data_IF_436470225038
#
_entry.id   IF_436470225038
#
_cell.length_a   1.000
_cell.length_b   1.000
_cell.length_c   1.000
_cell.angle_alpha   90.00
_cell.angle_beta   90.00
_cell.angle_gamma   90.00
#
_symmetry.space_group_name_H-M   'P 1'
#
loop_
_entity.id
_entity.type
_entity.pdbx_description
1 polymer ?
#
# COMPACT_ATOMS: atom_id res chain seq x y z
N UNK A 1 -24.32 24.52 -14.30
CA UNK A 1 -24.34 23.28 -14.97
C UNK A 1 -25.23 22.09 -13.81
N UNK A 2 -26.56 21.24 -13.97
CA UNK A 2 -26.81 19.94 -13.76
C UNK A 2 -26.14 19.31 -14.17
N UNK A 3 -25.27 18.21 -13.66
CA UNK A 3 -24.93 16.88 -13.79
C UNK A 3 -26.17 16.05 -14.23
N UNK A 4 -26.46 14.86 -15.56
CA UNK A 4 -27.76 14.42 -15.37
C UNK A 4 -27.39 13.05 -14.07
N UNK A 5 -28.33 12.47 -13.96
CA UNK A 5 -28.59 11.87 -12.62
C UNK A 5 -27.95 10.39 -12.90
N UNK A 6 -27.16 9.40 -12.52
CA UNK A 6 -26.48 8.39 -12.97
C UNK A 6 -27.12 7.54 -12.70
N UNK A 7 -27.26 6.70 -13.90
CA UNK A 7 -28.34 5.40 -13.68
C UNK A 7 -27.46 4.42 -13.20
N UNK A 8 -27.95 3.56 -12.26
CA UNK A 8 -27.70 2.48 -11.47
C UNK A 8 -26.70 1.43 -12.19
N UNK A 9 -26.59 1.16 -13.32
CA UNK A 9 -26.57 -0.01 -13.89
C UNK A 9 -25.47 0.06 -14.86
N UNK A 10 -24.86 1.07 -15.87
CA UNK A 10 -24.17 1.14 -17.37
C UNK A 10 -22.89 2.20 -17.04
N UNK A 11 -22.11 2.13 -16.01
CA UNK A 11 -21.03 2.85 -16.76
C UNK A 11 -19.76 1.77 -15.01
N UNK A 12 -19.28 1.10 -15.65
CA UNK A 12 -17.71 0.35 -14.97
C UNK A 12 -17.48 0.15 -16.73
N UNK A 13 -17.81 0.52 -17.75
CA UNK A 13 -16.86 0.26 -18.76
C UNK A 13 -15.94 1.44 -18.80
N UNK A 14 -14.34 0.95 -18.70
CA UNK A 14 -13.29 1.60 -19.07
C UNK A 14 -12.51 2.11 -17.32
N UNK A 15 -12.45 0.84 -16.77
CA UNK A 15 -10.95 1.02 -15.69
C UNK A 15 -9.65 0.98 -17.25
N UNK A 16 -9.13 2.39 -17.27
CA UNK A 16 -8.19 2.81 -17.98
C UNK A 16 -7.21 1.49 -18.26
N UNK A 17 -7.46 0.12 -19.25
CA UNK A 17 -7.05 -0.40 -19.80
C UNK A 17 -4.95 0.52 -20.06
N UNK A 18 -4.59 1.59 -20.08
CA UNK A 18 -3.46 1.94 -20.26
C UNK A 18 -2.84 2.08 -19.20
N UNK A 19 -2.94 1.96 -17.86
CA UNK A 19 -2.89 1.61 -16.71
C UNK A 19 -2.00 0.18 -16.04
N UNK A 20 -3.17 -0.79 -17.00
CA UNK A 20 -2.61 -2.38 -16.97
C UNK A 20 -1.57 -2.31 -17.57
N UNK A 21 -1.44 -1.83 -18.64
CA UNK A 21 -0.70 -1.92 -20.27
C UNK A 21 0.61 -1.97 -19.30
N UNK A 22 1.02 -0.54 -18.54
CA UNK A 22 2.05 -0.23 -18.28
C UNK A 22 2.33 -1.18 -16.76
N UNK A 23 1.71 -2.09 -16.05
CA UNK A 23 1.99 -2.80 -15.32
C UNK A 23 2.11 -4.20 -15.69
N UNK A 24 1.79 -4.44 -17.07
CA UNK A 24 2.06 -5.41 -17.79
C UNK A 24 3.53 -5.26 -18.02
N UNK A 25 3.89 -4.17 -18.62
CA UNK A 25 5.48 -4.11 -19.28
C UNK A 25 6.27 -4.28 -17.83
N UNK A 26 5.98 -3.61 -17.24
CA UNK A 26 6.71 -3.88 -15.79
C UNK A 26 6.59 -5.51 -15.37
N UNK A 27 5.72 -5.77 -15.27
CA UNK A 27 5.86 -7.34 -14.78
C UNK A 27 6.93 -8.47 -16.01
N UNK A 28 6.89 -8.10 -17.00
CA UNK A 28 7.10 -8.98 -18.51
C UNK A 28 8.77 -8.33 -18.00
N UNK A 29 9.10 -7.05 -17.52
CA UNK A 29 10.40 -6.83 -17.45
C UNK A 29 11.33 -7.57 -16.60
N UNK A 30 10.32 -7.31 -14.77
CA UNK A 30 10.70 -8.06 -14.00
C UNK A 30 10.46 -9.48 -13.88
N UNK A 31 10.00 -10.41 -14.72
CA UNK A 31 10.34 -11.67 -15.11
C UNK A 31 11.51 -11.69 -16.19
N UNK A 32 11.36 -10.81 -16.69
CA UNK A 32 12.79 -11.37 -17.46
C UNK A 32 13.89 -10.88 -16.88
N UNK A 33 14.44 -10.57 -15.67
CA UNK A 33 14.86 -10.17 -14.46
C UNK A 33 15.39 -11.16 -14.20
N UNK A 34 14.34 -11.77 -13.83
CA UNK A 34 14.04 -13.29 -12.97
C UNK A 34 13.89 -14.64 -13.61
N UNK A 35 14.28 -14.08 -15.20
CA UNK A 35 14.69 -15.48 -15.93
C UNK A 35 13.15 -16.22 -16.15
N UNK A 36 12.09 -15.95 -15.85
CA UNK A 36 11.03 -16.61 -15.65
C UNK A 36 10.42 -16.29 -16.92
N UNK A 37 9.61 -17.31 -17.54
CA UNK A 37 9.29 -17.13 -19.03
C UNK A 37 8.03 -16.92 -18.59
N UNK A 38 7.85 -15.99 -19.88
CA UNK A 38 6.34 -15.07 -20.22
C UNK A 38 4.99 -15.62 -20.53
N UNK A 39 5.02 -17.29 -20.34
CA UNK A 39 3.46 -17.76 -20.25
C UNK A 39 3.55 -18.35 -19.06
N UNK A 40 2.62 -17.48 -18.07
CA UNK A 40 2.07 -17.58 -17.21
C UNK A 40 0.50 -16.93 -17.33
N UNK A 41 -0.14 -17.03 -18.26
CA UNK A 41 -1.04 -15.88 -18.01
C UNK A 41 -2.58 -16.38 -16.96
N UNK A 42 -2.40 -16.00 -15.87
CA UNK A 42 -3.27 -15.74 -15.31
C UNK A 42 -4.36 -14.98 -15.54
N UNK A 43 -5.71 -15.66 -16.67
CA UNK A 43 -7.29 -15.27 -16.59
C UNK A 43 -7.95 -15.81 -15.63
N UNK A 44 -8.61 -14.57 -15.25
CA UNK A 44 -9.96 -14.97 -14.66
C UNK A 44 -10.92 -15.64 -15.25
N UNK A 45 -11.24 -16.94 -14.49
CA UNK A 45 -12.86 -16.54 -14.69
C UNK A 45 -12.76 -18.22 -13.70
N UNK A 46 -14.12 -18.09 -13.09
CA UNK A 46 -14.37 -19.43 -12.26
C UNK A 46 -15.73 -19.68 -12.47
N UNK A 47 -16.03 -19.73 -13.47
CA UNK A 47 -17.48 -20.32 -14.01
C UNK A 47 -17.10 -21.39 -14.87
N UNK A 48 -17.03 -22.64 -14.19
CA UNK A 48 -17.38 -24.23 -14.69
C UNK A 48 -16.09 -25.26 -14.86
N UNK A 49 -15.51 -25.03 -13.95
CA UNK A 49 -14.01 -25.71 -13.77
C UNK A 49 -13.77 -26.68 -13.20
N UNK A 50 -13.83 -28.03 -13.21
CA UNK A 50 -13.84 -29.41 -12.65
C UNK A 50 -12.77 -29.96 -11.38
N UNK A 51 -13.12 -29.80 -9.98
CA UNK A 51 -12.32 -30.00 -9.20
C UNK A 51 -11.92 -31.36 -8.91
N UNK A 52 -10.47 -31.56 -8.63
CA UNK A 52 -10.13 -33.12 -8.68
C UNK A 52 -9.44 -33.12 -7.52
N UNK A 53 -9.81 -33.03 -6.13
CA UNK A 53 -9.52 -33.72 -5.13
C UNK A 53 -8.70 -34.96 -4.68
N UNK A 54 -7.31 -34.93 -4.85
CA UNK A 54 -6.66 -35.96 -4.40
C UNK A 54 -6.94 -36.45 -2.60
N UNK A 55 -6.38 -38.01 -2.07
CA UNK A 55 -6.43 -38.60 -1.41
C UNK A 55 -6.01 -38.06 -0.05
N UNK A 56 -5.08 -37.25 -0.30
CA UNK A 56 -4.17 -36.24 0.87
C UNK A 56 -4.27 -34.64 0.65
N UNK A 57 -5.76 -34.26 0.07
CA UNK A 57 -6.12 -32.99 1.19
C UNK A 57 -5.83 -31.95 -0.21
N UNK A 58 -5.00 -32.15 -1.16
CA UNK A 58 -4.35 -31.25 -1.94
C UNK A 58 -5.77 -31.06 -3.06
N UNK A 59 -5.90 -30.20 -3.45
CA UNK A 59 -7.01 -29.97 -4.46
C UNK A 59 -6.07 -29.58 -5.59
N UNK A 60 -6.73 -29.91 -7.34
CA UNK A 60 -6.01 -30.01 -8.28
C UNK A 60 -7.06 -29.33 -9.13
N UNK A 61 -6.69 -27.84 -10.10
CA UNK A 61 -7.81 -27.71 -10.75
C UNK A 61 -7.19 -28.03 -12.23
N UNK A 62 -8.08 -29.11 -12.57
CA UNK A 62 -7.54 -29.60 -14.36
C UNK A 62 -8.26 -28.09 -15.34
N UNK A 63 -6.67 -27.34 -15.94
CA UNK A 63 -7.06 -26.31 -16.81
C UNK A 63 -6.63 -26.53 -18.07
N UNK A 64 -7.39 -27.11 -19.19
CA UNK A 64 -7.00 -27.47 -20.70
C UNK A 64 -6.16 -28.74 -20.74
N UNK A 65 -6.31 -30.16 -19.87
CA UNK A 65 -5.48 -31.05 -19.97
C UNK A 65 -4.45 -30.60 -18.82
N UNK A 66 -3.84 -29.31 -18.23
CA UNK A 66 -2.65 -29.23 -17.37
C UNK A 66 -3.22 -29.05 -15.94
N UNK A 67 -2.45 -30.01 -15.33
CA UNK A 67 -3.06 -30.48 -13.89
C UNK A 67 -2.22 -29.43 -12.95
N UNK A 68 -2.91 -28.17 -12.50
CA UNK A 68 -2.45 -27.21 -11.48
C UNK A 68 -2.49 -27.31 -10.25
N UNK A 69 -0.86 -27.43 -9.61
CA UNK A 69 -1.31 -27.38 -7.75
C UNK A 69 -2.11 -26.01 -7.53
N UNK A 70 -3.28 -26.30 -6.88
CA UNK A 70 -4.06 -25.25 -6.24
C UNK A 70 -4.32 -25.66 -4.75
N UNK A 71 -3.49 -25.28 -4.19
CA UNK A 71 -3.15 -25.43 -2.76
C UNK A 71 -4.25 -23.97 -2.56
N UNK A 72 -5.64 -24.94 -2.44
CA UNK A 72 -7.12 -24.93 -1.56
C UNK A 72 -6.37 -25.26 -0.09
N UNK A 73 -5.45 -24.03 0.31
CA UNK A 73 -5.48 -24.30 2.49
C UNK A 73 -6.11 -24.79 2.60
N UNK A 74 -7.26 -26.06 2.48
CA UNK A 74 -8.34 -26.22 3.68
C UNK A 74 -8.16 -25.21 4.69
N UNK A 75 -8.78 -24.52 4.92
CA UNK A 75 -9.07 -24.13 5.96
C UNK A 75 -9.85 -24.81 7.00
N UNK A 76 -9.49 -26.36 7.06
CA UNK A 76 -10.07 -26.93 7.61
C UNK A 76 -9.46 -27.21 8.84
N UNK A 77 -10.45 -26.85 10.01
CA UNK A 77 -10.59 -26.36 11.45
C UNK A 77 -9.42 -25.80 12.24
N UNK A 78 -8.15 -25.46 11.54
CA UNK A 78 -6.88 -24.88 12.35
C UNK A 78 -7.07 -23.26 11.99
N UNK A 79 -6.97 -22.50 12.58
CA UNK A 79 -6.77 -20.69 12.88
C UNK A 79 -5.76 -20.34 11.97
N UNK A 80 -5.79 -20.16 10.65
CA UNK A 80 -4.91 -19.38 10.30
C UNK A 80 -4.26 -17.88 10.82
N UNK A 81 -3.01 -17.30 10.93
CA UNK A 81 -2.49 -16.33 10.99
C UNK A 81 -1.17 -16.14 10.26
N UNK A 82 -1.67 -14.59 10.26
CA UNK A 82 -0.58 -13.79 9.60
C UNK A 82 0.85 -13.25 10.41
N UNK A 83 2.16 -14.04 10.11
CA UNK A 83 3.09 -13.94 10.38
C UNK A 83 4.24 -12.41 9.75
N UNK A 84 4.61 -11.68 10.74
CA UNK A 84 5.61 -10.61 10.15
C UNK A 84 6.68 -10.84 11.14
N UNK A 85 7.95 -10.97 10.03
CA UNK A 85 9.29 -11.46 10.90
C UNK A 85 10.17 -9.93 10.78
N UNK A 86 10.63 -9.54 11.76
CA UNK A 86 11.02 -7.98 11.62
C UNK A 86 12.32 -7.99 12.26
N UNK A 87 13.59 -7.53 11.44
CA UNK A 87 15.00 -7.31 12.17
C UNK A 87 14.93 -5.93 12.94
N UNK A 88 15.35 -5.88 14.02
CA UNK A 88 15.20 -4.98 15.23
C UNK A 88 16.68 -4.45 15.81
N UNK A 89 17.51 -3.45 15.48
CA UNK A 89 18.33 -3.24 16.45
C UNK A 89 18.39 -3.58 18.18
N UNK A 90 19.74 -4.27 18.37
CA UNK A 90 19.61 -4.86 19.66
C UNK A 90 21.39 -4.72 20.06
N UNK A 91 21.51 -3.20 20.93
CA UNK A 91 23.09 -3.40 21.14
C UNK A 91 23.46 -3.07 19.73
N UNK A 92 24.70 -3.66 19.29
CA UNK A 92 25.66 -3.34 18.12
C UNK A 92 25.02 -4.28 17.01
N UNK A 93 24.16 -5.31 17.27
CA UNK A 93 23.60 -6.18 16.42
C UNK A 93 22.43 -5.82 16.21
N UNK A 94 21.52 -7.43 15.66
CA UNK A 94 20.12 -7.05 15.39
C UNK A 94 19.44 -8.40 16.10
N UNK A 95 18.10 -8.49 16.14
CA UNK A 95 17.55 -9.31 16.75
C UNK A 95 16.11 -10.03 15.70
N UNK A 96 16.11 -11.00 15.11
CA UNK A 96 14.45 -11.32 14.96
C UNK A 96 13.36 -11.13 15.98
N UNK A 97 12.55 -10.53 15.05
CA UNK A 97 11.31 -10.34 16.30
C UNK A 97 9.89 -11.07 15.31
N UNK A 98 9.14 -11.73 15.86
CA UNK A 98 7.72 -12.26 15.09
C UNK A 98 6.73 -11.48 15.77
N UNK A 99 5.76 -10.97 14.86
CA UNK A 99 4.63 -10.77 15.38
C UNK A 99 3.27 -11.28 14.53
N UNK A 100 2.40 -11.68 15.06
CA UNK A 100 0.84 -12.61 15.20
C UNK A 100 -0.17 -11.92 14.49
N UNK A 101 -0.60 -12.20 13.53
CA UNK A 101 -2.21 -11.78 13.35
C UNK A 101 -3.23 -12.53 12.95
N UNK A 102 -4.27 -11.90 13.74
CA UNK A 102 -5.91 -12.87 13.44
C UNK A 102 -6.37 -12.13 12.40
N UNK A 103 -6.48 -13.40 11.20
CA UNK A 103 -7.46 -12.67 9.88
C UNK A 103 -9.07 -12.30 10.44
N UNK A 104 -9.67 -10.50 10.34
CA UNK A 104 -10.84 -10.10 10.31
C UNK A 104 -11.81 -11.41 10.04
N UNK A 105 -12.71 -12.07 10.54
CA UNK A 105 -14.10 -12.75 9.76
C UNK A 105 -14.79 -12.09 8.91
N UNK A 106 -14.74 -10.69 8.38
CA UNK A 106 -15.20 -9.97 7.75
C UNK A 106 -15.28 -10.54 6.14
N UNK A 107 -16.01 -10.07 5.20
CA UNK A 107 -16.08 -9.96 3.91
C UNK A 107 -14.81 -9.82 3.50
N UNK A 108 -14.14 -8.15 3.56
CA UNK A 108 -13.27 -7.42 3.41
C UNK A 108 -11.62 -8.43 4.21
N UNK A 109 -11.67 -9.42 5.18
CA UNK A 109 -10.56 -9.76 5.52
C UNK A 109 -10.64 -11.19 5.01
N UNK A 110 -11.60 -12.11 4.83
CA UNK A 110 -11.90 -12.69 3.72
C UNK A 110 -11.24 -12.69 3.03
N UNK A 111 -11.32 -11.57 2.06
CA UNK A 111 -11.51 -11.92 0.99
C UNK A 111 -9.31 -11.61 0.50
N UNK A 112 -8.94 -10.20 1.47
CA UNK A 112 -7.64 -10.41 1.61
C UNK A 112 -7.18 -11.33 1.84
N UNK A 113 -7.43 -12.19 2.69
CA UNK A 113 -6.85 -13.11 3.10
C UNK A 113 -6.61 -14.43 1.84
N UNK A 114 -7.64 -14.75 1.48
CA UNK A 114 -7.64 -14.83 0.37
C UNK A 114 -6.83 -14.64 -0.97
N UNK A 115 -6.26 -13.08 -1.28
CA UNK A 115 -5.61 -12.79 -1.91
C UNK A 115 -4.29 -12.76 -1.82
N UNK A 116 -4.13 -12.64 -0.45
CA UNK A 116 -2.65 -12.85 0.21
C UNK A 116 -1.98 -14.37 0.14
N UNK A 117 -2.75 -15.41 0.37
CA UNK A 117 -2.57 -16.65 -0.27
C UNK A 117 -2.36 -17.35 -1.89
N UNK A 118 -3.04 -16.65 -2.30
CA UNK A 118 -2.78 -16.47 -4.18
C UNK A 118 -1.90 -15.86 -4.34
N UNK A 119 -1.50 -14.77 -3.72
CA UNK A 119 0.05 -14.20 -3.82
C UNK A 119 1.15 -15.26 -3.29
N UNK A 120 0.88 -15.27 -2.21
CA UNK A 120 2.28 -16.36 -1.68
C UNK A 120 2.56 -17.92 -2.47
N UNK A 121 1.42 -18.17 -3.23
CA UNK A 121 1.25 -19.51 -3.62
C UNK A 121 1.79 -19.60 -4.87
N UNK A 122 1.76 -17.99 -5.77
CA UNK A 122 2.29 -17.84 -6.87
C UNK A 122 3.68 -17.70 -7.70
N UNK A 123 4.08 -17.07 -5.79
CA UNK A 123 5.50 -16.81 -6.08
C UNK A 123 6.37 -18.21 -5.56
N UNK A 124 5.54 -18.59 -4.92
CA UNK A 124 6.71 -20.02 -4.75
C UNK A 124 6.40 -20.99 -5.88
N UNK A 125 5.66 -20.92 -6.96
CA UNK A 125 5.80 -21.54 -7.99
C UNK A 125 7.24 -20.65 -8.86
N UNK A 126 7.18 -19.24 -8.53
CA UNK A 126 8.15 -18.59 -9.61
C UNK A 126 9.42 -18.70 -9.15
N UNK A 127 9.47 -18.46 -7.89
CA UNK A 127 10.74 -18.28 -6.92
C UNK A 127 10.86 -19.33 -5.86
N UNK A 128 10.63 -20.41 -5.48
CA UNK A 128 10.51 -21.12 -4.49
C UNK A 128 11.49 -21.20 -2.93
N UNK A 129 12.85 -20.33 -3.53
CA UNK A 129 13.84 -19.86 -3.04
C UNK A 129 13.75 -18.57 -2.15
N UNK A 130 13.04 -17.70 -2.54
CA UNK A 130 13.03 -16.11 -2.61
C UNK A 130 11.94 -15.36 -1.48
N UNK A 131 12.59 -15.87 -0.98
CA UNK A 131 11.55 -15.52 0.77
C UNK A 131 12.77 -14.74 1.71
N UNK A 132 12.15 -13.76 1.24
CA UNK A 132 10.66 -12.77 1.65
C UNK A 132 10.06 -12.15 0.67
N UNK A 133 8.66 -12.36 -0.13
CA UNK A 133 8.40 -11.91 -1.50
C UNK A 133 8.31 -10.18 -1.59
N UNK A 134 8.81 -9.73 -0.71
CA UNK A 134 8.21 -8.12 -0.28
C UNK A 134 9.00 -7.36 -1.64
N UNK A 135 7.53 -6.84 -1.92
CA UNK A 135 7.61 -5.95 -3.59
C UNK A 135 8.63 -4.51 -3.25
N UNK A 136 8.01 -4.16 -2.04
CA UNK A 136 8.53 -2.28 -1.23
C UNK A 136 7.88 -2.76 0.11
N UNK A 137 8.63 -1.98 1.08
CA UNK A 137 7.45 -1.62 2.04
C UNK A 137 8.09 -0.84 3.08
N UNK A 138 7.54 -0.14 3.77
CA UNK A 138 8.07 1.55 4.21
C UNK A 138 7.76 1.13 6.24
N UNK A 139 8.46 0.78 6.64
CA UNK A 139 8.55 1.23 8.06
C UNK A 139 8.75 2.73 8.46
N UNK A 140 7.93 2.86 8.70
CA UNK A 140 7.80 4.29 10.24
C UNK A 140 7.74 4.02 11.54
N UNK A 141 8.17 3.39 11.47
CA UNK A 141 8.96 3.10 13.36
C UNK A 141 9.77 4.32 13.79
N UNK A 142 10.01 5.76 13.32
CA UNK A 142 10.84 6.24 13.70
C UNK A 142 10.47 7.01 15.03
N UNK A 143 11.12 7.45 15.94
CA UNK A 143 10.86 8.15 17.17
C UNK A 143 11.98 9.15 17.87
N UNK A 144 11.97 10.16 17.44
CA UNK A 144 13.17 10.99 17.94
C UNK A 144 13.72 11.72 17.05
N UNK A 145 14.90 12.67 17.07
CA UNK A 145 15.82 13.25 16.01
C UNK A 145 16.95 12.22 15.22
N UNK A 146 17.05 11.41 15.83
CA UNK A 146 18.14 10.65 15.31
C UNK A 146 17.26 9.78 13.67
N UNK A 147 16.45 9.79 13.99
CA UNK A 147 15.55 8.86 12.67
C UNK A 147 15.08 9.84 12.00
N UNK A 148 14.76 10.84 12.33
CA UNK A 148 14.91 12.21 11.68
C UNK A 148 15.73 12.84 10.72
N UNK A 149 16.68 12.61 11.40
CA UNK A 149 17.89 13.01 10.80
C UNK A 149 18.33 11.78 9.64
N UNK A 150 18.11 10.48 10.00
CA UNK A 150 18.45 9.16 9.16
C UNK A 150 17.46 9.47 7.62
N UNK A 151 16.18 9.53 8.06
CA UNK A 151 15.29 9.98 6.84
C UNK A 151 15.95 10.82 6.16
N UNK A 152 15.97 11.99 6.62
CA UNK A 152 16.51 13.34 5.70
C UNK A 152 17.86 13.25 5.01
N UNK A 153 18.71 12.46 5.66
CA UNK A 153 19.72 11.90 4.79
C UNK A 153 19.57 10.86 3.87
N UNK A 154 18.82 9.84 3.59
CA UNK A 154 18.14 9.01 2.89
C UNK A 154 17.02 9.73 1.89
N UNK A 155 16.72 10.81 1.86
CA UNK A 155 16.21 11.67 0.95
C UNK A 155 16.70 12.14 0.17
N UNK A 156 17.81 12.75 0.73
CA UNK A 156 19.03 13.74 0.38
C UNK A 156 19.81 12.82 -0.52
N UNK A 157 20.07 12.10 -0.27
CA UNK A 157 20.89 11.00 -1.32
C UNK A 157 19.83 10.73 -2.28
N UNK A 158 18.88 10.19 -2.11
CA UNK A 158 17.96 10.14 -3.39
C UNK A 158 17.94 11.52 -4.41
N UNK A 159 17.31 12.32 -3.79
CA UNK A 159 16.99 13.41 -4.34
C UNK A 159 18.19 14.03 -5.13
N UNK A 160 19.49 13.85 -4.50
CA UNK A 160 20.76 13.66 -5.17
C UNK A 160 21.28 12.65 -6.70
N UNK A 161 20.66 11.66 -6.58
CA UNK A 161 20.71 10.77 -7.21
C UNK A 161 19.77 11.12 -8.97
N UNK A 162 18.39 11.82 -8.56
CA UNK A 162 17.30 11.97 -9.15
C UNK A 162 18.30 13.42 -10.14
N UNK A 163 18.90 14.20 -9.10
CA UNK A 163 19.20 15.48 -10.08
C UNK A 163 20.58 15.28 -11.06
N UNK A 164 20.77 13.99 -10.67
CA UNK A 164 22.55 13.31 -11.52
C UNK A 164 21.79 12.76 -12.99
N UNK A 165 20.81 12.04 -12.94
CA UNK A 165 19.75 10.97 -13.98
C UNK A 165 18.98 12.26 -14.66
N UNK A 166 18.32 12.74 -14.04
CA UNK A 166 16.96 13.49 -14.99
C UNK A 166 17.92 14.68 -14.47
N UNK A 167 17.98 15.19 -16.10
CA UNK A 167 18.42 16.71 -16.22
C UNK A 167 17.25 17.59 -17.03
N UNK A 168 16.19 16.99 -17.45
CA UNK A 168 14.95 17.49 -18.56
C UNK A 168 14.10 18.46 -17.42
N UNK A 169 14.02 19.71 -18.29
CA UNK A 169 13.29 20.69 -17.37
C UNK A 169 11.77 20.03 -16.32
N UNK A 170 13.08 20.10 -15.16
CA UNK A 170 12.20 20.18 -13.84
C UNK A 170 11.54 21.60 -13.02
N UNK A 171 10.29 21.48 -13.62
CA UNK A 171 9.80 22.80 -13.62
C UNK A 171 9.58 23.70 -11.66
N UNK A 172 9.59 23.43 -10.67
CA UNK A 172 9.79 23.54 -9.40
C UNK A 172 11.13 24.32 -9.21
N UNK A 173 12.27 24.10 -9.68
CA UNK A 173 13.06 25.39 -9.29
C UNK A 173 13.88 25.90 -10.56
N UNK A 174 14.60 26.97 -9.82
CA UNK A 174 15.43 28.27 -10.94
C UNK A 174 16.73 27.55 -11.58
N UNK A 175 17.09 26.61 -10.88
CA UNK A 175 18.29 25.78 -11.42
C UNK A 175 18.13 24.29 -12.23
N UNK A 176 16.50 24.05 -12.34
CA UNK A 176 16.33 22.70 -12.94
C UNK A 176 16.67 21.69 -12.01
N UNK A 177 16.73 21.71 -10.81
CA UNK A 177 17.42 20.61 -10.13
C UNK A 177 15.59 20.49 -8.68
N UNK A 178 16.28 18.78 -8.26
CA UNK A 178 15.18 19.39 -6.97
C UNK A 178 15.75 19.65 -6.14
N UNK A 179 14.98 20.21 -5.06
CA UNK A 179 15.54 21.00 -3.39
C UNK A 179 16.05 19.71 -2.72
N UNK A 180 17.54 20.10 -2.36
CA UNK A 180 18.23 18.93 -1.45
C UNK A 180 17.51 19.12 0.09
N UNK A 181 16.82 18.17 0.71
CA UNK A 181 16.40 17.81 1.86
C UNK A 181 17.35 18.30 3.23
N UNK A 182 17.37 19.28 4.18
CA UNK A 182 18.97 19.66 4.87
C UNK A 182 17.66 19.45 6.36
N UNK A 183 18.90 19.25 7.58
CA UNK A 183 17.92 19.36 8.73
C UNK A 183 17.58 21.02 8.75
N UNK A 184 18.02 21.91 8.13
CA UNK A 184 17.91 23.04 8.42
C UNK A 184 16.46 23.50 7.25
N UNK A 185 16.03 22.66 6.65
CA UNK A 185 15.34 23.14 5.65
C UNK A 185 14.01 22.78 5.60
N UNK A 186 14.36 21.31 6.23
CA UNK A 186 13.10 19.98 6.12
C UNK A 186 11.64 20.52 6.57
N UNK A 187 10.59 20.57 6.09
CA UNK A 187 9.50 21.27 6.09
C UNK A 187 8.35 20.28 5.46
N UNK A 188 7.40 20.30 5.71
CA UNK A 188 6.07 19.45 5.44
C UNK A 188 6.03 20.11 3.66
N UNK A 189 6.46 21.65 3.76
CA UNK A 189 6.35 22.37 2.53
C UNK A 189 7.12 21.65 1.42
N UNK A 190 8.98 21.03 2.09
CA UNK A 190 9.58 20.74 0.82
C UNK A 190 8.82 19.69 1.04
N UNK A 191 8.49 18.52 1.48
CA UNK A 191 7.81 17.37 1.31
C UNK A 191 6.90 17.24 0.37
N UNK A 192 5.85 18.50 0.51
CA UNK A 192 4.96 18.48 -0.06
C UNK A 192 5.64 18.88 -2.12
N UNK A 193 6.22 19.79 -2.27
CA UNK A 193 7.19 20.04 -3.41
C UNK A 193 7.71 18.47 -4.08
N UNK A 194 8.82 18.47 -3.34
CA UNK A 194 8.80 16.45 -3.67
C UNK A 194 8.26 15.77 -3.97
N UNK A 195 6.69 15.73 -3.32
CA UNK A 195 5.97 14.50 -3.62
C UNK A 195 5.06 15.01 -5.44
N UNK A 196 4.46 16.17 -5.67
CA UNK A 196 4.44 17.08 -6.46
C UNK A 196 5.16 16.37 -7.64
N UNK A 197 6.23 17.08 -7.64
CA UNK A 197 7.66 16.52 -8.80
C UNK A 197 7.66 14.80 -8.85
N UNK A 198 7.23 14.16 -8.05
CA UNK A 198 7.09 12.89 -8.27
C UNK A 198 5.78 12.53 -8.79
N UNK A 199 4.57 13.19 -8.73
CA UNK A 199 3.31 13.14 -9.35
C UNK A 199 3.71 13.43 -10.90
N UNK A 200 4.14 14.86 -11.25
CA UNK A 200 4.92 14.97 -12.23
C UNK A 200 5.38 14.33 -13.38
N UNK A 201 6.46 13.40 -12.81
CA UNK A 201 7.35 13.04 -13.23
C UNK A 201 6.15 11.60 -13.73
N UNK A 202 5.58 10.75 -13.09
CA UNK A 202 4.48 9.76 -13.18
C UNK A 202 3.53 10.14 -14.69
N UNK A 203 2.89 11.38 -14.60
CA UNK A 203 2.35 11.88 -15.25
C UNK A 203 3.21 12.07 -16.56
N UNK A 204 4.31 12.54 -16.80
CA UNK A 204 4.71 12.75 -18.16
C UNK A 204 5.81 11.41 -18.58
N UNK A 205 5.77 10.05 -17.20
CA UNK A 205 5.87 8.76 -17.91
C UNK A 205 4.87 8.08 -18.60
N UNK A 206 3.69 8.62 -18.12
CA UNK A 206 2.30 7.76 -18.41
C UNK A 206 1.85 8.41 -19.58
N UNK A 207 1.93 9.57 -19.86
CA UNK A 207 1.36 10.28 -21.31
C UNK A 207 2.86 10.65 -22.48
N UNK A 208 3.94 10.07 -21.73
CA UNK A 208 4.87 9.64 -22.78
C UNK A 208 4.81 9.22 -23.95
N UNK A 209 5.67 9.12 -25.24
CA UNK A 209 5.78 8.18 -26.12
C UNK A 209 6.99 7.58 -25.57
N UNK A 210 7.20 6.16 -26.15
CA UNK A 210 7.70 4.70 -26.25
C UNK A 210 9.71 5.64 -26.08
N UNK A 211 10.26 6.83 -26.60
CA UNK A 211 11.19 7.64 -26.66
C UNK A 211 11.30 8.37 -25.32
N UNK A 212 10.16 9.31 -24.68
CA UNK A 212 10.37 9.66 -23.53
C UNK A 212 10.64 8.51 -22.31
N UNK A 213 9.71 7.61 -22.18
CA UNK A 213 9.49 6.51 -21.49
C UNK A 213 11.73 5.72 -21.59
N UNK A 214 11.46 5.43 -22.50
CA UNK A 214 13.29 4.65 -22.64
C UNK A 214 13.94 5.69 -21.69
N UNK A 215 13.94 7.20 -22.58
CA UNK A 215 15.22 8.24 -21.90
C UNK A 215 15.14 8.61 -20.08
N UNK A 216 13.58 8.25 -19.80
CA UNK A 216 13.94 8.80 -18.54
C UNK A 216 13.19 7.34 -17.63
N UNK A 217 13.42 6.24 -17.92
CA UNK A 217 13.39 4.76 -17.12
C UNK A 217 14.17 4.50 -16.54
N UNK A 218 15.38 5.28 -16.68
CA UNK A 218 16.99 5.01 -15.24
C UNK A 218 15.98 6.03 -14.23
N UNK A 219 15.02 6.99 -14.26
CA UNK A 219 14.74 7.93 -13.48
C UNK A 219 13.84 7.10 -12.33
N UNK A 220 13.16 6.25 -13.40
CA UNK A 220 11.66 5.60 -12.53
C UNK A 220 12.04 4.87 -11.07
N UNK A 221 13.06 4.11 -11.24
CA UNK A 221 13.20 3.43 -9.81
C UNK A 221 13.81 4.45 -8.69
N UNK A 222 14.74 5.40 -9.14
CA UNK A 222 14.56 6.54 -7.80
C UNK A 222 13.34 7.65 -7.54
N UNK A 223 12.50 7.65 -8.29
CA UNK A 223 11.09 8.40 -8.13
C UNK A 223 10.14 7.89 -7.31
N UNK A 224 10.47 6.63 -7.62
CA UNK A 224 9.51 5.97 -6.57
C UNK A 224 9.79 5.52 -5.31
N UNK A 225 11.47 5.22 -5.24
CA UNK A 225 12.02 5.52 -3.91
C UNK A 225 12.02 6.92 -3.43
N UNK A 226 12.11 7.52 -3.94
CA UNK A 226 11.62 9.32 -3.69
C UNK A 226 10.29 9.34 -2.69
N UNK A 227 9.36 8.64 -3.31
CA UNK A 227 8.15 8.76 -2.61
C UNK A 227 7.86 8.07 -1.22
N UNK A 228 8.51 6.75 -0.94
CA UNK A 228 8.56 5.99 0.19
C UNK A 228 8.98 7.00 1.02
N UNK A 229 10.39 7.77 0.86
CA UNK A 229 10.81 8.20 1.59
C UNK A 229 10.23 9.77 1.75
N UNK A 230 9.61 10.29 1.08
CA UNK A 230 9.10 11.13 1.65
C UNK A 230 7.97 10.92 2.98
N UNK A 231 7.11 9.63 2.65
CA UNK A 231 6.26 9.20 3.20
C UNK A 231 6.93 8.96 4.73
N UNK A 232 8.65 8.34 4.36
CA UNK A 232 9.03 7.71 6.02
C UNK A 232 9.48 9.33 6.24
N UNK A 233 9.72 10.35 5.62
CA UNK A 233 10.38 11.35 6.81
C UNK A 233 9.25 12.16 6.97
N UNK A 234 8.35 12.59 6.30
CA UNK A 234 6.71 12.73 7.11
C UNK A 234 6.23 12.28 8.56
N UNK A 235 6.18 11.07 8.24
CA UNK A 235 6.46 10.27 9.64
C UNK A 235 6.71 10.62 10.68
N UNK A 236 8.43 10.52 10.37
CA UNK A 236 9.40 10.83 11.34
C UNK A 236 9.46 12.47 11.83
N UNK A 237 9.07 13.25 10.75
CA UNK A 237 8.95 14.63 11.47
C UNK A 237 8.44 14.74 12.05
N UNK A 238 6.51 14.30 11.81
CA UNK A 238 5.63 14.24 12.81
C UNK A 238 5.54 13.95 14.08
N UNK A 239 6.79 12.41 14.61
CA UNK A 239 7.00 11.58 15.41
C UNK A 239 8.31 12.42 15.95
N UNK A 240 8.89 13.65 15.79
CA UNK A 240 10.30 13.75 16.13
C UNK A 240 10.39 14.33 17.63
N UNK A 241 9.34 14.83 18.03
CA UNK A 241 9.47 15.33 19.53
C UNK A 241 8.29 14.40 20.57
N UNK A 242 7.74 13.75 19.84
CA UNK A 242 6.13 12.65 20.45
C UNK A 242 7.34 11.45 21.44
N UNK A 243 6.74 11.16 22.30
CA UNK A 243 6.75 9.95 23.46
C UNK A 243 6.41 8.68 22.28
N UNK A 244 7.27 7.69 22.80
CA UNK A 244 7.09 6.57 22.28
C UNK A 244 5.38 6.09 22.35
N UNK A 245 4.94 5.83 23.29
CA UNK A 245 3.20 5.76 23.31
C UNK A 245 2.80 6.50 23.01
N UNK A 246 2.43 7.80 22.14
CA UNK A 246 2.12 8.39 21.37
C UNK A 246 2.76 8.72 19.60
N UNK A 247 3.90 8.11 20.03
CA UNK A 247 4.27 8.03 18.71
C UNK A 247 3.39 6.97 17.77
N UNK A 248 2.90 7.90 16.31
CA UNK A 248 2.57 7.29 15.21
C UNK A 248 3.60 6.14 14.23
N UNK A 249 2.91 5.07 14.03
CA UNK A 249 4.06 4.29 13.78
C UNK A 249 3.04 3.16 12.66
N UNK A 250 3.56 3.63 11.64
CA UNK A 250 3.22 2.67 10.22
C UNK A 250 3.99 1.60 9.87
N UNK A 251 3.40 0.36 9.64
CA UNK A 251 4.33 -0.40 8.02
C UNK A 251 3.58 -0.79 6.85
N UNK A 252 4.18 -0.25 5.48
CA UNK A 252 3.23 -0.41 4.29
C UNK A 252 3.75 -1.70 3.99
N UNK A 253 3.36 -2.50 3.12
CA UNK A 253 4.30 -3.88 2.80
C UNK A 253 3.34 -4.10 1.44
N UNK A 254 4.01 -4.29 0.39
CA UNK A 254 3.77 -5.07 -0.64
C UNK A 254 4.31 -6.31 -1.37
N UNK A 255 3.50 -6.88 -2.09
CA UNK A 255 4.25 -8.19 -2.78
C UNK A 255 3.99 -8.18 -4.06
N UNK A 256 4.31 -9.20 -4.45
CA UNK A 256 4.64 -9.52 -6.00
C UNK A 256 4.12 -11.04 -6.31
N UNK A 257 3.66 -11.26 -7.13
CA UNK A 257 2.92 -10.45 -8.04
C UNK A 257 1.59 -9.90 -7.24
N UNK A 258 0.81 -9.16 -7.36
CA UNK A 258 0.21 -8.44 -6.90
C UNK A 258 -1.33 -9.14 -7.76
N UNK A 259 -2.37 -8.96 -6.91
CA UNK A 259 -3.53 -9.25 -7.54
C UNK A 259 -4.70 -8.43 -7.45
N UNK A 260 -5.63 -7.74 -8.59
CA UNK A 260 -6.24 -6.58 -8.09
C UNK A 260 -7.51 -7.24 -8.51
N UNK A 261 -8.73 -6.96 -7.58
CA UNK A 261 -10.22 -7.39 -7.67
C UNK A 261 -10.67 -6.08 -7.12
N UNK A 262 -11.49 -5.86 -8.13
CA UNK A 262 -12.68 -4.78 -7.65
C UNK A 262 -13.38 -5.01 -6.19
N UNK A 263 -13.68 -4.03 -5.45
CA UNK A 263 -14.72 -4.30 -4.25
C UNK A 263 -16.04 -4.51 -4.52
N UNK A 264 -16.61 -5.34 -3.80
CA UNK A 264 -17.99 -5.51 -3.95
C UNK A 264 -18.82 -4.58 -2.64
N UNK A 265 -20.17 -4.65 -3.64
CA UNK A 265 -20.64 -3.52 -2.65
C UNK A 265 -20.67 -4.02 -0.82
N UNK A 266 -20.57 -5.21 -0.71
CA UNK A 266 -20.91 -5.70 1.16
C UNK A 266 -19.40 -5.24 1.41
N UNK A 267 -18.20 -5.33 0.43
CA UNK A 267 -17.34 -4.62 1.47
C UNK A 267 -17.17 -2.76 1.84
N UNK A 268 -17.57 -2.48 0.97
CA UNK A 268 -17.94 -0.80 1.01
C UNK A 268 -18.58 -0.26 2.73
N UNK A 269 -19.12 -0.98 3.31
CA UNK A 269 -19.65 -1.02 4.84
C UNK A 269 -18.62 -1.29 5.48
N UNK A 270 -17.42 -2.07 5.05
CA UNK A 270 -16.56 -2.10 5.93
C UNK A 270 -15.36 -1.36 6.21
N UNK A 271 -15.52 -0.16 5.51
CA UNK A 271 -14.35 1.12 5.80
C UNK A 271 -14.81 1.99 6.64
N UNK A 272 -13.64 2.02 7.56
CA UNK A 272 -13.61 3.02 8.98
C UNK A 272 -12.73 3.81 9.41
N UNK A 273 -13.08 4.52 10.17
CA UNK A 273 -12.16 5.94 10.00
C UNK A 273 -11.72 5.48 11.84
N UNK A 274 -11.84 4.53 12.79
CA UNK A 274 -11.90 4.25 14.31
C UNK A 274 -10.45 2.82 14.01
N UNK A 275 -9.49 3.51 14.17
CA UNK A 275 -8.08 2.66 13.96
C UNK A 275 -7.64 2.12 15.64
N UNK A 276 -7.64 0.70 15.80
CA UNK A 276 -6.51 0.42 16.47
C UNK A 276 -5.87 0.03 16.39
N UNK A 277 -4.49 0.11 17.64
CA UNK A 277 -3.21 -0.41 17.71
C UNK A 277 -3.33 -1.86 17.16
N UNK A 278 -2.32 -2.14 16.66
CA UNK A 278 -1.87 -3.57 15.91
C UNK A 278 -3.22 -3.95 14.95
N UNK A 279 -4.23 -3.13 14.00
CA UNK A 279 -4.88 -2.98 13.41
C UNK A 279 -4.12 -2.97 12.24
N UNK A 280 -4.12 -4.81 11.15
CA UNK A 280 -3.82 -4.70 9.77
C UNK A 280 -4.93 -3.97 8.90
N UNK A 281 -4.38 -2.92 8.07
CA UNK A 281 -5.85 -2.54 6.64
C UNK A 281 -5.13 -3.13 5.60
N UNK A 282 -6.13 -3.19 4.55
CA UNK A 282 -6.15 -3.71 3.26
C UNK A 282 -5.26 -2.45 2.72
N UNK A 283 -4.20 -2.87 2.04
CA UNK A 283 -3.47 -1.44 0.97
C UNK A 283 -4.65 -0.83 -0.03
N UNK A 284 -4.51 0.74 0.15
CA UNK A 284 -5.16 1.33 -0.91
C UNK A 284 -3.95 1.35 -2.44
N UNK A 285 -5.13 1.24 -3.07
CA UNK A 285 -4.75 1.27 -4.23
C UNK A 285 -5.04 1.66 -5.74
N UNK A 286 -5.41 2.94 -5.09
CA UNK A 286 -6.12 4.13 -6.28
C UNK A 286 -5.24 4.61 -6.33
N UNK A 287 -4.89 5.18 -7.58
CA UNK A 287 -3.99 6.41 -7.99
C UNK A 287 -4.80 7.41 -7.55
N UNK A 288 -4.31 8.64 -6.60
CA UNK A 288 -4.67 9.85 -6.12
C UNK A 288 -5.42 9.85 -4.76
N UNK A 289 -5.88 10.66 -4.14
CA UNK A 289 -5.53 10.80 -3.29
C UNK A 289 -7.64 10.59 -2.53
N UNK A 290 -7.76 9.75 -0.98
CA UNK A 290 -9.30 9.54 -0.89
C UNK A 290 -9.44 10.66 0.01
N UNK A 291 -10.80 10.83 0.27
CA UNK A 291 -11.31 11.54 1.28
C UNK A 291 -11.07 12.03 2.78
N UNK A 292 -10.27 11.06 3.04
CA UNK A 292 -9.53 11.18 4.65
C UNK A 292 -8.59 11.82 4.45
N UNK A 293 -7.49 11.71 3.44
CA UNK A 293 -6.26 12.26 3.08
C UNK A 293 -6.65 13.61 3.23
N UNK A 294 -7.89 14.36 2.08
CA UNK A 294 -8.08 15.48 2.13
C UNK A 294 -9.19 16.23 3.37
N UNK A 295 -9.35 15.77 4.33
CA UNK A 295 -10.25 15.61 5.35
C UNK A 295 -8.89 16.17 6.77
N UNK A 296 -7.93 15.24 6.69
CA UNK A 296 -6.91 15.62 7.57
C UNK A 296 -5.86 16.38 6.83
N UNK A 297 -6.07 16.75 6.04
CA UNK A 297 -4.78 17.67 5.62
C UNK A 297 -6.09 19.46 5.38
N UNK A 298 -7.19 19.32 5.18
CA UNK A 298 -7.95 20.20 5.00
C UNK A 298 -7.96 20.60 3.39
N UNK A 299 -7.70 20.21 2.57
CA UNK A 299 -6.91 20.47 1.34
C UNK A 299 -8.45 20.18 0.32
N UNK A 300 -9.27 21.22 0.21
CA UNK A 300 -10.39 21.52 -0.54
C UNK A 300 -10.11 21.69 -2.19
N UNK A 301 -8.52 22.02 -2.42
CA UNK A 301 -8.45 21.83 -4.11
C UNK A 301 -8.28 20.32 -4.69
N UNK A 302 -8.25 19.27 -3.88
CA UNK A 302 -8.65 17.88 -4.55
C UNK A 302 -9.70 18.18 -4.95
N UNK A 303 -10.85 18.47 -4.58
CA UNK A 303 -12.12 18.34 -4.64
C UNK A 303 -12.44 19.06 -5.87
N UNK A 304 -11.88 20.24 -6.24
CA UNK A 304 -12.03 21.65 -7.03
C UNK A 304 -11.36 20.87 -8.11
N UNK A 305 -10.39 20.13 -8.04
CA UNK A 305 -9.60 19.36 -9.47
C UNK A 305 -10.51 18.03 -9.93
N UNK A 306 -11.03 17.60 -8.65
CA UNK A 306 -11.43 16.46 -9.17
C UNK A 306 -10.73 15.30 -9.26
N UNK A 307 -9.84 14.90 -8.41
CA UNK A 307 -8.73 14.54 -7.93
C UNK A 307 -8.82 13.93 -6.76
N UNK A 308 -10.36 13.59 -5.95
CA UNK A 308 -10.39 12.59 -5.26
C UNK A 308 -10.94 10.92 -5.44
N UNK A 309 -10.21 10.03 -5.02
CA UNK A 309 -10.19 9.11 -5.89
C UNK A 309 -10.79 8.08 -4.71
N UNK A 310 -11.58 7.34 -4.48
CA UNK A 310 -12.58 6.70 -3.18
C UNK A 310 -11.69 5.16 -3.78
N UNK A 311 -11.62 4.42 -2.94
CA UNK A 311 -10.87 3.15 -3.45
C UNK A 311 -11.73 2.19 -4.10
N UNK A 312 -11.52 1.70 -4.98
CA UNK A 312 -12.32 0.22 -5.79
C UNK A 312 -11.57 -0.70 -5.98
N UNK A 313 -10.41 -1.02 -5.65
CA UNK A 313 -9.71 -2.25 -5.79
C UNK A 313 -9.26 -2.73 -4.81
N UNK A 314 -9.18 -3.73 -4.49
CA UNK A 314 -8.23 -4.75 -3.31
C UNK A 314 -7.12 -5.54 -3.61
N UNK A 315 -6.27 -5.58 -2.86
CA UNK A 315 -4.97 -6.49 -3.63
C UNK A 315 -4.44 -6.91 -2.48
N UNK A 316 -3.38 -7.60 -2.13
CA UNK A 316 -2.93 -8.27 -0.99
C UNK A 316 -2.00 -7.45 0.20
N UNK A 317 -1.34 -6.26 -0.88
CA UNK A 317 -0.72 -4.99 0.21
C UNK A 317 -1.62 -4.62 1.74
N UNK A 318 -0.84 -4.48 2.58
CA UNK A 318 -1.21 -4.20 3.89
C UNK A 318 -0.71 -3.00 4.53
N UNK A 319 -1.51 -2.14 5.27
CA UNK A 319 -0.89 -0.82 5.93
C UNK A 319 -1.50 -1.51 7.63
N UNK A 320 -0.11 -1.75 8.31
CA UNK A 320 -0.54 -1.64 9.76
C UNK A 320 -0.37 -0.86 10.08
N UNK A 321 -0.91 -0.20 11.27
CA UNK A 321 -1.17 0.58 12.14
C UNK A 321 -0.64 0.36 13.60
N UNK A 322 0.19 1.12 14.08
CA UNK A 322 0.58 0.72 15.34
C UNK A 322 0.68 2.34 16.52
N UNK A 323 -0.17 3.19 15.92
CA UNK A 323 0.08 4.42 16.47
C UNK A 323 -1.00 4.33 17.69
N UNK A 324 -1.40 5.26 18.50
CA UNK A 324 -2.24 5.43 19.48
C UNK A 324 -3.77 4.92 19.12
N UNK A 325 -4.62 4.69 19.54
CA UNK A 325 -6.01 4.51 18.99
C UNK A 325 -6.78 5.72 18.83
N UNK A 326 -7.37 5.58 16.95
CA UNK A 326 -8.43 6.63 16.60
C UNK A 326 -9.44 6.03 16.39
N UNK A 327 -10.35 7.29 17.28
CA UNK A 327 -11.63 6.49 17.99
C UNK A 327 -12.37 8.20 17.22
N UNK A 328 -13.82 7.88 17.00
CA UNK A 328 -14.55 9.35 16.94
C UNK A 328 -14.69 10.29 16.10
N UNK A 329 -13.42 9.77 14.95
CA UNK A 329 -12.89 10.93 13.83
C UNK A 329 -14.32 11.21 12.68
N UNK A 330 -15.12 10.41 12.93
CA UNK A 330 -16.52 10.26 11.91
C UNK A 330 -17.16 11.72 12.23
N UNK A 331 -17.54 11.97 13.76
CA UNK A 331 -18.01 13.16 13.61
C UNK A 331 -17.39 14.46 13.41
N UNK A 332 -16.20 14.38 13.62
CA UNK A 332 -14.98 15.28 12.96
C UNK A 332 -15.01 15.70 11.57
N UNK A 333 -15.01 14.34 11.18
CA UNK A 333 -15.29 14.22 9.29
C UNK A 333 -16.49 14.89 9.04
N UNK A 334 -17.98 14.55 9.55
CA UNK A 334 -19.31 15.30 9.53
C UNK A 334 -19.50 16.36 9.44
N UNK A 335 -18.57 17.35 10.64
CA UNK A 335 -18.66 18.10 11.18
C UNK A 335 -17.75 19.33 9.95
N UNK A 336 -16.76 19.14 9.26
CA UNK A 336 -15.64 19.32 8.10
C UNK A 336 -16.80 19.40 6.91
N UNK A 337 -17.17 18.21 6.88
CA UNK A 337 -17.99 17.87 5.65
C UNK A 337 -19.00 18.97 4.89
N UNK A 338 -19.69 19.34 6.25
CA UNK A 338 -21.33 20.13 6.22
C UNK A 338 -20.62 21.47 6.35
N UNK A 339 -19.45 21.52 6.71
CA UNK A 339 -18.66 23.51 6.83
C UNK A 339 -18.59 23.70 5.16
N UNK A 340 -17.29 22.84 4.80
CA UNK A 340 -17.08 22.49 3.83
C UNK A 340 -17.95 22.54 2.22
N UNK A 341 -19.06 22.14 2.77
CA UNK A 341 -20.60 21.67 1.99
C UNK A 341 -19.65 20.46 0.77
N UNK A 342 -19.38 19.48 1.17
CA UNK A 342 -18.63 18.84 0.23
C UNK A 342 -19.84 18.02 -0.47
N UNK A 343 -20.61 17.90 -0.67
CA UNK A 343 -21.85 17.17 -0.98
C UNK A 343 -22.02 17.81 -2.53
N UNK A 344 -21.72 19.46 -2.82
CA UNK A 344 -21.57 20.11 -3.99
C UNK A 344 -20.69 19.40 -5.07
N UNK A 345 -20.08 18.64 -4.63
CA UNK A 345 -18.53 18.17 -5.51
C UNK A 345 -18.98 16.70 -6.26
N UNK A 346 -20.30 16.19 -5.86
CA UNK A 346 -21.00 15.06 -6.29
C UNK A 346 -20.89 13.71 -5.44
N UNK A 347 -20.06 13.67 -4.12
CA UNK A 347 -20.45 13.36 -2.90
C UNK A 347 -21.45 13.00 -2.35
N UNK A 348 -21.79 11.75 -0.72
CA UNK A 348 -23.06 11.91 -0.20
C UNK A 348 -22.40 11.77 1.04
N UNK A 349 -22.42 13.06 2.45
CA UNK A 349 -22.49 11.96 3.70
C UNK A 349 -23.28 11.09 3.54
N UNK A 350 -22.53 9.62 4.11
CA UNK A 350 -23.08 8.60 4.58
C UNK A 350 -23.08 7.21 3.60
N UNK A 351 -22.61 7.82 2.52
CA UNK A 351 -22.77 7.19 1.22
C UNK A 351 -20.74 5.90 1.58
N UNK A 352 -21.47 4.95 1.26
CA UNK A 352 -20.09 3.72 1.94
C UNK A 352 -19.11 3.55 0.36
N UNK A 353 -20.04 3.75 -0.83
CA UNK A 353 -19.40 4.02 -1.61
C UNK A 353 -17.94 5.09 -1.80
N UNK A 354 -18.51 6.23 -0.62
CA UNK A 354 -17.29 7.07 -0.67
C UNK A 354 -15.72 6.51 -0.59
N UNK A 355 -15.97 5.20 0.62
CA UNK A 355 -14.74 4.57 0.68
C UNK A 355 -13.96 5.01 1.79
N UNK A 356 -14.50 5.74 2.46
CA UNK A 356 -13.78 6.88 3.62
C UNK A 356 -13.18 6.10 4.48
N UNK A 357 -11.73 5.99 4.82
CA UNK A 357 -10.85 5.25 5.47
C UNK A 357 -10.50 4.07 5.23
N UNK A 358 -10.42 3.34 6.36
CA UNK A 358 -9.41 1.99 5.42
C UNK A 358 -10.81 0.39 5.97
N UNK A 359 -10.12 -0.50 5.32
CA UNK A 359 -11.22 -2.13 5.41
C UNK A 359 -9.96 -2.59 6.73
N UNK A 360 -10.45 -3.16 7.46
CA UNK A 360 -9.70 -3.66 9.00
C UNK A 360 -9.68 -5.31 8.14
N UNK A 361 -8.34 -5.80 8.58
CA UNK A 361 -8.37 -7.00 7.68
C UNK A 361 -7.57 -7.78 8.08
N UNK A 362 -6.81 -7.84 9.24
CA UNK A 362 -6.20 -8.78 10.77
C UNK A 362 -5.79 -7.85 12.12
N UNK A 363 -5.75 -8.23 12.83
CA UNK A 363 -5.66 -7.78 14.42
C UNK A 363 -4.34 -8.27 15.01
N UNK A 364 -3.62 -7.54 15.48
CA UNK A 364 -2.62 -7.99 16.54
C UNK A 364 -2.78 -9.19 17.62
N UNK A 365 -1.94 -10.17 17.89
CA UNK A 365 -1.81 -11.02 18.90
C UNK A 365 -0.88 -10.69 19.85
N UNK A 366 -1.43 -9.88 20.95
CA UNK A 366 -0.57 -9.01 21.89
C UNK A 366 0.22 -10.29 23.24
N UNK A 367 -0.13 -11.41 22.78
CA UNK A 367 0.46 -12.19 23.68
C UNK A 367 0.63 -11.39 25.50
N UNK A 368 -0.13 -10.68 25.93
CA UNK A 368 0.04 -9.96 27.18
C UNK A 368 0.95 -9.12 27.19
N UNK A 369 1.69 -8.57 26.34
CA UNK A 369 2.82 -6.97 26.29
C UNK A 369 1.43 -6.04 25.87
N UNK A 370 2.16 -5.03 26.06
CA UNK A 370 1.24 -3.74 25.97
C UNK A 370 2.09 -3.10 24.94
N UNK A 371 1.42 -1.73 24.58
CA UNK A 371 1.52 -0.97 23.05
C UNK A 371 2.63 -0.54 23.07
N UNK A 372 3.08 -0.27 24.46
CA UNK A 372 4.40 0.75 25.01
C UNK A 372 5.35 -0.24 24.42
N UNK A 373 5.70 -1.85 25.20
CA UNK A 373 6.37 -2.81 25.11
C UNK A 373 6.36 -3.20 23.74
N UNK A 374 5.59 -3.27 22.75
CA UNK A 374 5.61 -3.80 21.88
C UNK A 374 6.37 -2.66 20.54
N UNK A 375 6.06 -1.82 20.40
CA UNK A 375 6.62 -0.52 20.15
C UNK A 375 7.71 -0.29 20.52
N UNK A 376 8.71 -0.58 21.69
CA UNK A 376 10.00 -0.49 22.46
C UNK A 376 10.88 -1.96 21.58
N UNK A 377 10.02 -3.17 21.69
CA UNK A 377 10.82 -3.66 20.88
C UNK A 377 11.22 -3.63 19.12
N UNK A 378 10.30 -2.90 18.92
CA UNK A 378 9.98 -3.05 16.93
C UNK A 378 10.79 -1.82 16.75
N UNK A 379 11.27 -0.76 17.88
CA UNK A 379 12.10 0.66 17.77
C UNK A 379 12.80 0.37 16.92
N UNK A 380 13.26 1.33 15.77
CA UNK A 380 14.02 1.44 14.98
C UNK A 380 14.41 0.16 13.75
N UNK A 381 13.57 -0.77 14.38
CA UNK A 381 12.94 -1.88 12.88
C UNK A 381 13.00 -1.41 11.23
N UNK A 382 13.75 -1.65 10.15
CA UNK A 382 14.55 -0.75 8.94
C UNK A 382 14.02 -2.42 8.03
N UNK A 383 13.62 -3.46 8.67
CA UNK A 383 13.99 -4.66 7.36
C UNK A 383 13.04 -5.51 8.05
N UNK A 384 12.17 -5.88 7.01
CA UNK A 384 11.27 -7.24 6.99
C UNK A 384 11.91 -8.39 6.25
N UNK A 385 12.20 -9.30 7.55
CA UNK A 385 12.73 -10.49 7.16
C UNK A 385 11.86 -11.44 6.58
N UNK A 386 10.20 -11.49 6.80
CA UNK A 386 9.32 -11.91 5.45
C UNK A 386 7.48 -11.83 6.37
N UNK A 387 7.13 -11.75 5.27
CA UNK A 387 5.41 -12.10 6.02
C UNK A 387 4.67 -13.49 5.32
N UNK A 388 4.21 -14.15 6.12
CA UNK A 388 3.95 -14.98 5.41
C UNK A 388 2.31 -15.79 6.77
N UNK A 389 1.84 -16.88 6.16
CA UNK A 389 1.22 -17.51 6.50
C UNK A 389 1.09 -19.08 7.43
N UNK A 390 0.98 -18.53 9.03
CA UNK A 390 1.67 -20.21 9.30
C UNK A 390 -0.46 -20.91 10.29
N UNK A 391 -0.07 -21.99 10.23
CA UNK A 391 -0.91 -22.42 11.00
C UNK A 391 -0.40 -23.11 12.53
N UNK A 392 -1.29 -22.98 13.53
CA UNK A 392 -0.89 -23.43 15.21
C UNK A 392 -1.43 -24.14 15.24
#
# INVERSE_FOLDING_TARGET
MQRPALSSDEELKEVNFAEIGIWKAQHSRLMSLFGVPERVAVSQALDGEELITRQNGDVMVQRNGAVIPYFVASVSSGAAFVRIDLEVPVGEGTQAITLFFEPKPTSGGRRWLRHFIDTQAAMRMIAPEATPFIRNFNTVFYNGIDDLLTCIQALAETVGKINEIYTSDLPSSDDGKLRRPTMANISSALLNQLHFEFENFGERFKHGGAELQKRVADAYGPFCLLNDQIHATEGALANKDRAIASAWWALHCSFLPDFYRTLSNDIYSEFTLDWDFGTMFMGYHTLGKDILAAFWNNDMDLFRRDEIRPQRISSSEIFLFLGPDIRGQMKDLEAWWKREGIDQFGFQLGDSRNAIGYIPVASLIRYGLDEVSIKTRIKGCKTILGVSLTQV
#
